data_IF_906808562427
#
_entry.id   IF_906808562427
#
_cell.length_a   1.000
_cell.length_b   1.000
_cell.length_c   1.000
_cell.angle_alpha   90.00
_cell.angle_beta   90.00
_cell.angle_gamma   90.00
#
_symmetry.space_group_name_H-M   'P 1'
#
loop_
_entity.id
_entity.type
_entity.pdbx_description
1 polymer ?
#
# COMPACT_ATOMS: atom_id res chain seq x y z
N UNK A 1 3.03 3.57 -14.32
CA UNK A 1 2.67 4.30 -13.18
C UNK A 1 2.88 3.01 -11.83
N UNK A 2 3.81 3.41 -10.78
CA UNK A 2 3.73 2.16 -9.69
C UNK A 2 3.19 2.57 -8.60
N UNK A 3 2.03 1.89 -8.51
CA UNK A 3 0.98 2.38 -7.61
C UNK A 3 1.44 0.90 -6.31
N UNK A 4 1.96 1.65 -5.19
CA UNK A 4 1.90 0.54 -3.76
C UNK A 4 0.42 0.77 -2.64
N UNK A 5 -0.18 -0.63 -2.27
CA UNK A 5 -1.16 -0.37 -1.61
C UNK A 5 -0.62 -0.74 -0.29
N UNK A 6 -0.87 -0.16 1.08
CA UNK A 6 -0.54 -0.89 2.34
C UNK A 6 -1.72 -0.83 3.44
N UNK A 7 -1.64 -2.22 3.62
CA UNK A 7 -2.72 -2.66 4.30
C UNK A 7 -2.15 -3.03 5.59
N UNK A 8 -3.23 -2.70 6.76
CA UNK A 8 -2.61 -3.55 8.23
C UNK A 8 -3.33 -4.98 7.85
N UNK A 9 -4.77 -4.72 7.57
CA UNK A 9 -5.00 -6.27 7.11
C UNK A 9 -5.89 -6.49 5.60
N UNK A 10 -5.29 -7.03 5.16
CA UNK A 10 -6.49 -7.54 3.95
C UNK A 10 -7.79 -8.28 4.14
N UNK A 11 -8.81 -7.58 3.14
CA UNK A 11 -10.02 -8.14 3.82
C UNK A 11 -10.50 -8.67 2.36
N UNK A 12 -11.78 -9.08 2.37
CA UNK A 12 -12.28 -9.15 0.70
C UNK A 12 -12.75 -8.53 0.26
N UNK A 13 -13.17 -7.25 0.56
CA UNK A 13 -13.02 -5.84 -0.39
C UNK A 13 -11.92 -5.14 -0.52
N UNK A 14 -11.01 -5.84 0.05
CA UNK A 14 -9.47 -5.07 -0.70
C UNK A 14 -9.12 -6.73 -1.86
N UNK A 15 -9.25 -7.65 -1.79
CA UNK A 15 -9.51 -8.75 -2.98
C UNK A 15 -10.52 -8.21 -4.28
N UNK A 16 -11.23 -7.74 -3.99
CA UNK A 16 -12.52 -7.59 -5.26
C UNK A 16 -11.84 -6.07 -5.46
N UNK A 17 -10.74 -5.37 -5.00
CA UNK A 17 -10.63 -3.74 -5.87
C UNK A 17 -9.07 -4.57 -6.13
N UNK A 18 -8.46 -4.99 -5.70
CA UNK A 18 -7.18 -6.00 -6.22
C UNK A 18 -7.75 -6.41 -7.71
N UNK A 19 -8.74 -7.29 -7.66
CA UNK A 19 -9.01 -8.20 -8.98
C UNK A 19 -9.21 -6.85 -10.21
N UNK A 20 -9.79 -5.98 -9.74
CA UNK A 20 -10.40 -5.09 -10.56
C UNK A 20 -9.09 -3.87 -11.52
N UNK A 21 -8.35 -3.52 -10.22
CA UNK A 21 -7.31 -2.74 -10.73
C UNK A 21 -6.08 -3.73 -11.70
N UNK A 22 -6.20 -5.54 -11.26
CA UNK A 22 -5.60 -6.05 -12.13
C UNK A 22 -5.78 -6.28 -13.67
N UNK A 23 -7.03 -5.55 -13.95
CA UNK A 23 -7.14 -5.16 -15.78
C UNK A 23 -6.20 -4.11 -15.91
N UNK A 24 -6.09 -3.15 -15.10
CA UNK A 24 -5.61 -2.28 -15.90
C UNK A 24 -4.36 -2.08 -16.26
N UNK A 25 -3.74 -2.09 -17.56
CA UNK A 25 -2.33 -2.67 -18.09
C UNK A 25 -1.60 -1.48 -17.80
N UNK A 26 -1.71 -0.26 -17.69
CA UNK A 26 -0.61 1.19 -17.34
C UNK A 26 -0.06 0.92 -16.14
N UNK A 27 -0.69 -0.07 -15.37
CA UNK A 27 -0.21 0.42 -13.52
C UNK A 27 0.41 -0.79 -13.75
N UNK A 28 1.71 -0.88 -12.82
CA UNK A 28 2.60 -2.23 -12.10
C UNK A 28 1.54 -1.53 -10.72
N UNK A 29 1.29 -2.26 -9.69
CA UNK A 29 0.39 -2.49 -8.76
C UNK A 29 0.87 -3.68 -7.77
N UNK A 30 1.04 -2.71 -6.78
CA UNK A 30 2.08 -3.78 -5.11
C UNK A 30 1.22 -3.50 -4.22
N UNK A 31 1.10 -4.51 -3.27
CA UNK A 31 0.19 -4.85 -2.31
C UNK A 31 1.32 -5.27 -1.16
N UNK A 32 1.57 -4.53 0.13
CA UNK A 32 2.10 -5.15 1.03
C UNK A 32 1.25 -4.61 2.47
N UNK A 33 1.64 -6.34 2.57
CA UNK A 33 0.87 -6.21 4.06
C UNK A 33 1.40 -7.30 5.23
N UNK A 34 1.58 -7.35 6.35
CA UNK A 34 1.60 -8.54 7.13
C UNK A 34 0.76 -9.62 7.06
N UNK A 35 -0.42 -9.64 6.66
CA UNK A 35 -0.86 -10.70 7.01
C UNK A 35 -1.36 -10.83 4.53
N UNK A 36 -0.82 -12.18 3.74
CA UNK A 36 -1.47 -12.06 2.56
C UNK A 36 -1.58 -13.28 2.85
N UNK A 37 -2.58 -13.59 1.60
CA UNK A 37 -3.14 -14.91 1.52
C UNK A 37 -2.03 -15.97 0.44
N UNK A 38 -1.69 -17.06 0.72
CA UNK A 38 -1.06 -18.02 0.33
C UNK A 38 -1.24 -18.24 -1.28
N UNK A 39 -2.59 -18.47 -1.76
CA UNK A 39 -3.18 -18.15 -3.20
C UNK A 39 -2.24 -17.54 -3.83
N UNK A 40 -1.53 -16.96 -4.49
CA UNK A 40 -1.25 -15.61 -4.85
C UNK A 40 -2.04 -15.61 -6.61
N UNK A 41 -3.13 -16.26 -6.52
CA UNK A 41 -4.16 -15.88 -7.78
C UNK A 41 -5.44 -14.82 -7.05
N UNK A 42 -5.28 -14.99 -5.94
CA UNK A 42 -6.03 -13.54 -5.37
C UNK A 42 -6.13 -12.66 -5.93
N UNK A 43 -4.42 -12.69 -6.15
CA UNK A 43 -3.47 -11.32 -6.39
C UNK A 43 -3.49 -10.56 -7.78
N UNK A 44 -3.48 -11.63 -8.73
CA UNK A 44 -4.02 -11.20 -10.30
C UNK A 44 -3.01 -11.04 -10.77
N UNK A 45 -2.71 -9.72 -11.52
CA UNK A 45 -0.93 -8.98 -11.72
C UNK A 45 -0.94 -7.96 -10.64
N UNK A 46 -1.23 -8.35 -9.63
CA UNK A 46 -0.29 -7.09 -8.70
C UNK A 46 0.40 -8.06 -7.61
N UNK A 47 1.25 -7.45 -6.86
CA UNK A 47 2.48 -8.23 -6.59
C UNK A 47 2.40 -8.25 -5.02
N UNK A 48 2.10 -9.20 -4.33
CA UNK A 48 2.47 -8.98 -3.34
C UNK A 48 3.59 -8.89 -2.39
N UNK A 49 4.08 -7.95 -1.33
CA UNK A 49 4.87 -7.96 -0.65
C UNK A 49 4.95 -8.09 0.86
N UNK A 50 5.50 -8.73 1.46
CA UNK A 50 5.42 -8.69 3.19
C UNK A 50 6.02 -7.40 4.12
N UNK A 51 5.28 -7.11 4.77
CA UNK A 51 5.11 -6.50 5.76
C UNK A 51 5.56 -6.42 7.01
N UNK A 52 6.25 -6.22 7.89
CA UNK A 52 6.14 -6.82 9.78
C UNK A 52 4.76 -5.94 9.93
N UNK A 53 3.92 -6.72 11.29
CA UNK A 53 3.14 -6.27 11.54
C UNK A 53 2.84 -4.72 12.25
N UNK A 54 1.81 -3.97 12.04
CA UNK A 54 1.71 -2.70 12.19
C UNK A 54 1.08 -2.26 13.50
N UNK A 55 1.95 -2.01 14.11
CA UNK A 55 1.25 -2.03 15.80
C UNK A 55 0.88 -0.42 16.22
N UNK A 56 1.64 0.52 15.70
CA UNK A 56 1.63 2.00 15.72
C UNK A 56 1.54 2.87 14.50
N UNK A 57 1.02 4.50 14.89
CA UNK A 57 1.54 5.07 13.65
C UNK A 57 2.97 5.22 13.47
N UNK A 58 3.58 4.85 13.95
CA UNK A 58 5.26 4.68 14.07
C UNK A 58 6.22 3.49 14.42
N UNK A 59 6.22 2.87 13.40
CA UNK A 59 7.07 1.60 13.63
C UNK A 59 7.92 1.64 12.81
N UNK A 60 9.19 1.46 13.50
CA UNK A 60 10.94 1.33 12.28
C UNK A 60 11.23 0.66 11.70
N UNK A 61 10.46 -0.51 12.12
CA UNK A 61 10.58 -1.46 11.03
C UNK A 61 9.58 -1.43 9.81
N UNK A 62 8.76 -1.29 10.15
CA UNK A 62 7.40 -1.00 9.01
C UNK A 62 7.91 -0.16 8.23
N UNK A 63 8.64 1.49 8.46
CA UNK A 63 8.95 1.99 8.10
C UNK A 63 10.37 2.15 6.84
N UNK A 64 11.37 1.05 7.44
CA UNK A 64 12.41 1.04 7.00
C UNK A 64 11.92 -0.14 5.56
N UNK A 65 10.74 -0.77 5.67
CA UNK A 65 10.75 -2.21 5.33
C UNK A 65 9.86 -1.40 3.74
N UNK A 66 9.00 -0.47 3.96
CA UNK A 66 8.07 0.70 3.43
C UNK A 66 9.39 1.31 2.28
N UNK A 67 10.12 2.06 3.22
CA UNK A 67 10.95 2.84 2.56
C UNK A 67 11.92 2.06 0.76
N UNK A 68 12.52 1.01 1.95
CA UNK A 68 12.88 0.11 1.15
C UNK A 68 12.18 -0.70 -0.40
N UNK A 69 10.73 -0.96 -0.74
CA UNK A 69 10.20 -0.93 -1.46
C UNK A 69 9.79 0.00 -2.31
N UNK A 70 9.31 1.33 -1.43
CA UNK A 70 9.42 2.47 -2.57
C UNK A 70 10.65 2.62 -3.28
N UNK A 71 12.07 2.56 -2.78
CA UNK A 71 12.91 2.43 -3.55
C UNK A 71 13.34 1.87 -4.57
N UNK A 72 12.99 0.69 -4.45
CA UNK A 72 13.27 -0.88 -5.04
C UNK A 72 11.90 -0.63 -6.42
N UNK A 73 11.30 -0.37 -5.85
CA UNK A 73 9.98 -0.64 -6.93
C UNK A 73 9.97 0.85 -7.39
N UNK A 74 10.21 1.51 -7.36
CA UNK A 74 10.00 3.01 -7.87
C UNK A 74 8.70 3.86 -7.81
N UNK A 75 8.07 3.40 -6.56
CA UNK A 75 6.85 3.86 -6.48
C UNK A 75 6.28 5.01 -6.69
N UNK A 76 5.32 5.41 -7.15
CA UNK A 76 4.97 6.95 -8.04
C UNK A 76 3.80 7.20 -6.52
N UNK A 77 2.87 6.28 -6.63
CA UNK A 77 1.58 6.78 -5.75
C UNK A 77 1.26 5.63 -4.28
N UNK A 78 1.27 5.96 -3.39
CA UNK A 78 1.04 5.11 -2.27
C UNK A 78 -0.57 5.07 -1.73
N UNK A 79 -0.91 4.14 -1.59
CA UNK A 79 -2.73 4.25 -0.93
C UNK A 79 -2.81 3.50 0.11
N UNK A 80 -3.12 4.08 1.55
CA UNK A 80 -2.65 3.50 2.29
C UNK A 80 -4.55 3.74 3.34
N UNK A 81 -5.76 2.79 3.65
CA UNK A 81 -6.45 2.68 4.25
C UNK A 81 -6.56 3.45 5.63
N UNK A 82 -5.91 2.72 6.03
CA UNK A 82 -5.74 3.11 7.52
C UNK A 82 -4.63 3.77 7.97
N UNK A 83 -5.04 4.56 9.23
CA UNK A 83 -4.65 5.82 9.50
C UNK A 83 -2.97 5.59 10.02
N UNK A 84 -3.13 4.13 10.75
CA UNK A 84 -1.57 3.78 11.12
C UNK A 84 -0.09 3.56 9.74
N UNK A 85 -1.39 2.63 8.68
CA UNK A 85 -0.70 2.67 7.34
C UNK A 85 0.06 3.66 6.94
N UNK A 86 -1.12 4.68 7.15
CA UNK A 86 -0.70 6.18 6.33
C UNK A 86 0.26 7.01 6.67
N UNK A 87 0.26 6.52 8.13
CA UNK A 87 1.50 7.44 8.74
C UNK A 87 2.97 7.03 8.81
N UNK A 88 2.78 5.50 8.77
CA UNK A 88 4.45 5.08 8.34
C UNK A 88 4.67 5.30 7.32
N UNK A 89 3.77 5.16 5.78
CA UNK A 89 4.20 5.30 4.63
C UNK A 89 4.61 6.64 4.16
N UNK A 90 3.72 7.72 5.17
CA UNK A 90 4.56 8.92 4.96
C UNK A 90 5.74 9.69 5.47
N UNK A 91 6.01 8.87 6.69
CA UNK A 91 7.47 8.68 6.87
C UNK A 91 8.37 7.86 6.14
N UNK A 92 8.03 6.88 5.52
CA UNK A 92 9.12 6.35 4.63
C UNK A 92 9.06 7.00 2.91
N UNK A 93 8.25 7.45 2.81
CA UNK A 93 8.09 8.27 1.50
C UNK A 93 9.22 9.92 1.79
N UNK A 94 9.77 9.98 2.78
CA UNK A 94 10.38 11.30 2.93
C UNK A 94 11.40 11.06 1.89
N UNK A 95 11.76 11.97 1.10
CA UNK A 95 12.90 12.25 0.32
C UNK A 95 12.79 11.48 -1.05
N UNK A 96 11.51 10.80 -1.06
CA UNK A 96 11.12 10.19 -2.85
C UNK A 96 10.06 10.82 -3.37
N UNK A 97 9.91 10.36 -4.88
CA UNK A 97 9.02 11.19 -5.63
C UNK A 97 7.23 10.65 -5.11
N UNK A 98 6.88 9.62 -4.20
CA UNK A 98 6.51 9.00 -3.76
C UNK A 98 5.33 9.69 -3.48
N UNK A 99 3.89 10.14 -4.07
CA UNK A 99 2.92 10.75 -2.95
C UNK A 99 1.77 9.58 -2.32
N UNK A 100 1.35 10.21 -1.14
CA UNK A 100 0.40 9.51 -0.72
C UNK A 100 -0.99 10.01 -0.75
N UNK A 101 -1.58 8.58 -0.87
CA UNK A 101 -3.26 9.34 -0.66
C UNK A 101 -3.85 8.48 0.53
N UNK A 102 -4.89 9.16 1.17
CA UNK A 102 -5.67 7.98 2.27
C UNK A 102 -6.96 8.17 2.08
N UNK A 103 -7.47 7.14 1.68
CA UNK A 103 -9.52 6.80 1.72
C UNK A 103 -9.59 7.44 3.26
N UNK A 104 -10.50 8.21 3.54
CA UNK A 104 -11.21 8.55 4.58
C UNK A 104 -12.83 8.22 4.80
N UNK A 105 -12.94 6.68 4.85
CA UNK A 105 -14.20 6.25 5.84
C UNK A 105 -15.30 6.65 5.24
N UNK A 106 -16.74 6.42 5.79
CA UNK A 106 -18.09 6.98 5.25
C UNK A 106 -18.30 8.17 4.60
N UNK A 107 -17.19 8.86 4.18
CA UNK A 107 -17.30 10.44 3.31
C UNK A 107 -16.72 9.81 2.32
N UNK A 108 -15.78 9.10 1.80
CA UNK A 108 -15.31 8.41 0.72
C UNK A 108 -14.95 9.38 -0.09
N UNK A 109 -13.88 10.42 1.30
CA UNK A 109 -12.91 11.62 0.93
C UNK A 109 -11.79 10.70 0.40
N UNK A 110 -11.10 10.96 -0.70
CA UNK A 110 -10.07 10.92 -0.97
C UNK A 110 -8.92 12.57 -0.34
N UNK A 111 -7.96 12.22 0.49
CA UNK A 111 -7.30 13.26 0.71
C UNK A 111 -5.72 13.12 0.44
N UNK A 112 -5.13 13.88 -0.51
CA UNK A 112 -3.48 14.41 -0.75
C UNK A 112 -3.05 14.28 0.09
N UNK A 113 -1.30 13.98 0.42
CA UNK A 113 -0.56 14.41 1.30
C UNK A 113 0.67 14.48 0.19
N UNK A 114 1.23 15.66 0.28
CA UNK A 114 2.09 15.58 -0.61
C UNK A 114 3.45 15.65 0.39
#
# INVERSE_FOLDING_TARGET
MNILLVYKEADIATYKMLEGLSKLEDFNIYIASPQLYTDKKIYGNCTPLDLPVITSKFNWNVIRALREIIKTYRIDLIYSPSSSGLSNALFASIGTRAKNIAYRGTQAKLKRFD
#
